data_IF_616673572457
#
_entry.id   IF_616673572457
#
_cell.length_a   1.000
_cell.length_b   1.000
_cell.length_c   1.000
_cell.angle_alpha   90.00
_cell.angle_beta   90.00
_cell.angle_gamma   90.00
#
_symmetry.space_group_name_H-M   'P 1'
#
loop_
_entity.id
_entity.type
_entity.pdbx_description
1 polymer ?
#
# COMPACT_ATOMS: atom_id res chain seq x y z
N UNK A 1 -38.96 -12.26 -5.95
CA UNK A 1 -39.46 -10.74 -5.72
C UNK A 1 -38.29 -9.66 -5.64
N UNK A 2 -37.75 -8.87 -6.71
CA UNK A 2 -37.30 -7.95 -6.12
C UNK A 2 -37.94 -6.69 -5.89
N UNK A 3 -37.56 -6.48 -4.23
CA UNK A 3 -38.09 -5.48 -3.91
C UNK A 3 -37.24 -4.36 -4.79
N UNK A 4 -38.28 -2.95 -5.87
CA UNK A 4 -37.96 -1.74 -6.24
C UNK A 4 -37.27 -0.88 -5.19
N UNK A 5 -35.92 -0.60 -4.97
CA UNK A 5 -35.84 0.10 -4.09
C UNK A 5 -36.39 1.93 -4.78
N UNK A 6 -37.22 2.62 -3.97
CA UNK A 6 -38.01 3.82 -4.18
C UNK A 6 -36.58 4.93 -4.10
N UNK A 7 -36.18 5.12 -4.74
CA UNK A 7 -35.21 6.89 -4.42
C UNK A 7 -35.60 7.87 -4.11
N UNK A 8 -35.84 7.82 -2.74
CA UNK A 8 -35.98 8.59 -1.90
C UNK A 8 -35.94 10.66 -3.04
N UNK A 9 -36.61 11.40 -3.14
CA UNK A 9 -36.86 12.66 -4.06
C UNK A 9 -36.06 13.14 -2.88
N UNK A 10 -35.98 13.46 -1.72
CA UNK A 10 -35.18 14.15 -0.50
C UNK A 10 -33.32 13.65 -1.01
N UNK A 11 -33.05 12.10 -0.93
CA UNK A 11 -31.95 11.84 -0.98
C UNK A 11 -31.31 12.35 -1.86
N UNK A 12 -31.78 12.38 -3.54
CA UNK A 12 -31.62 13.19 -4.74
C UNK A 12 -30.95 14.31 -4.39
N UNK A 13 -32.14 15.57 -3.49
CA UNK A 13 -31.63 16.60 -3.69
C UNK A 13 -30.24 16.90 -2.62
N UNK A 14 -29.64 15.69 -1.95
CA UNK A 14 -28.71 15.90 -0.82
C UNK A 14 -27.72 15.57 -1.80
N UNK A 15 -27.83 14.51 -2.55
CA UNK A 15 -26.51 14.02 -3.12
C UNK A 15 -26.15 14.51 -4.10
N UNK A 16 -26.97 15.01 -4.83
CA UNK A 16 -26.58 15.73 -6.03
C UNK A 16 -25.38 17.01 -5.43
N UNK A 17 -25.23 18.07 -5.21
CA UNK A 17 -24.76 19.16 -4.23
C UNK A 17 -23.60 18.15 -4.03
N UNK A 18 -23.56 17.35 -3.25
CA UNK A 18 -22.58 16.81 -2.52
C UNK A 18 -21.48 16.01 -3.29
N UNK A 19 -22.22 15.35 -4.48
CA UNK A 19 -21.29 14.58 -5.84
C UNK A 19 -20.66 15.81 -6.41
N UNK A 20 -21.74 16.73 -6.84
CA UNK A 20 -20.62 17.86 -7.82
C UNK A 20 -19.75 18.74 -6.87
N UNK A 21 -19.86 18.64 -5.68
CA UNK A 21 -18.75 19.68 -4.53
C UNK A 21 -17.79 17.84 -5.16
N UNK A 22 -17.57 16.75 -4.98
CA UNK A 22 -16.77 15.77 -5.18
C UNK A 22 -16.11 15.42 -5.93
N UNK A 23 -17.30 15.80 -7.08
CA UNK A 23 -16.39 16.17 -8.57
C UNK A 23 -15.62 17.37 -9.06
N UNK A 24 -15.92 18.48 -8.13
CA UNK A 24 -15.20 19.32 -8.70
C UNK A 24 -13.47 19.54 -7.76
N UNK A 25 -13.51 19.12 -6.80
CA UNK A 25 -12.45 18.75 -5.72
C UNK A 25 -11.51 17.70 -6.75
N UNK A 26 -12.42 16.08 -6.79
CA UNK A 26 -11.57 15.59 -7.91
C UNK A 26 -10.92 16.02 -9.31
N UNK A 27 -11.32 17.11 -10.02
CA UNK A 27 -11.39 17.61 -10.94
C UNK A 27 -10.06 19.07 -10.72
N UNK A 28 -9.95 19.51 -9.45
CA UNK A 28 -9.08 20.16 -8.75
C UNK A 28 -7.62 19.65 -8.84
N UNK A 29 -7.83 18.28 -8.34
CA UNK A 29 -6.76 16.98 -8.16
C UNK A 29 -6.18 16.53 -8.87
N UNK A 30 -7.06 16.31 -9.89
CA UNK A 30 -6.12 16.30 -11.21
C UNK A 30 -5.57 17.34 -12.08
N UNK A 31 -5.96 18.36 -11.77
CA UNK A 31 -5.19 19.51 -12.65
C UNK A 31 -3.60 19.24 -12.53
N UNK A 32 -2.85 19.27 -11.78
CA UNK A 32 -1.34 18.94 -11.79
C UNK A 32 -1.00 17.94 -12.70
N UNK A 33 -1.83 16.52 -12.25
CA UNK A 33 -1.13 15.46 -13.03
C UNK A 33 -1.59 15.72 -14.52
N UNK A 34 -2.62 16.21 -14.88
CA UNK A 34 -2.97 16.44 -16.34
C UNK A 34 -1.92 17.40 -17.12
N UNK A 35 -1.29 18.73 -16.14
CA UNK A 35 -0.59 19.57 -16.90
C UNK A 35 0.42 18.76 -16.57
N UNK A 36 1.27 18.09 -15.98
CA UNK A 36 2.50 17.24 -15.90
C UNK A 36 2.67 16.40 -17.10
N UNK A 37 1.63 15.49 -17.21
CA UNK A 37 1.50 14.43 -18.78
C UNK A 37 1.43 15.65 -19.67
N UNK A 38 0.44 16.37 -20.00
CA UNK A 38 0.55 17.59 -20.68
C UNK A 38 2.60 18.40 -21.44
N UNK A 39 2.43 18.52 -19.92
CA UNK A 39 4.22 19.36 -19.95
C UNK A 39 5.27 18.12 -20.62
N UNK A 40 5.10 16.91 -20.52
CA UNK A 40 5.87 15.69 -21.17
C UNK A 40 5.84 15.70 -22.18
N UNK A 41 5.06 16.47 -23.06
CA UNK A 41 4.85 16.33 -24.68
C UNK A 41 5.06 17.78 -24.86
N UNK A 42 5.50 18.54 -24.86
CA UNK A 42 5.87 20.18 -24.32
C UNK A 42 7.41 20.45 -24.94
N UNK A 43 8.00 21.36 -26.19
CA UNK A 43 9.19 21.42 -25.80
C UNK A 43 9.88 22.54 -24.64
N UNK A 44 10.77 22.59 -24.56
CA UNK A 44 11.56 23.09 -23.55
C UNK A 44 11.39 24.40 -23.17
N UNK A 45 10.85 25.25 -24.46
CA UNK A 45 11.13 26.21 -24.86
C UNK A 45 9.26 26.76 -24.23
N UNK A 46 8.59 25.71 -25.00
CA UNK A 46 6.98 26.05 -24.36
C UNK A 46 6.71 25.62 -23.04
N UNK A 47 7.52 24.83 -22.21
CA UNK A 47 7.15 24.38 -21.12
C UNK A 47 7.53 25.85 -19.69
N UNK A 48 8.45 26.87 -20.63
CA UNK A 48 8.98 28.02 -19.55
C UNK A 48 8.49 29.01 -20.42
N UNK A 49 7.46 28.87 -21.30
CA UNK A 49 6.63 30.17 -21.61
C UNK A 49 5.88 31.12 -20.95
N UNK A 50 5.79 32.10 -21.08
CA UNK A 50 4.31 32.79 -20.59
C UNK A 50 3.16 33.86 -21.60
N UNK A 51 2.14 33.35 -21.55
CA UNK A 51 1.43 32.98 -20.77
C UNK A 51 1.41 31.26 -20.78
N UNK A 52 1.50 30.49 -19.61
CA UNK A 52 1.84 29.18 -19.56
C UNK A 52 0.50 28.54 -20.52
N UNK A 53 0.66 27.22 -21.63
CA UNK A 53 0.00 26.81 -22.44
C UNK A 53 -0.49 25.31 -21.76
N UNK A 54 -2.25 24.96 -21.47
CA UNK A 54 -2.24 23.75 -21.00
C UNK A 54 -1.83 22.27 -21.71
N UNK A 55 -2.89 22.43 -23.40
CA UNK A 55 -2.24 21.79 -24.48
C UNK A 55 -1.33 21.87 -25.20
N UNK A 56 -0.18 20.89 -25.62
CA UNK A 56 1.15 20.90 -26.19
C UNK A 56 0.57 21.94 -27.61
N UNK A 57 1.45 23.18 -27.93
CA UNK A 57 1.63 23.78 -29.41
C UNK A 57 2.14 22.89 -30.53
N UNK A 58 2.85 22.37 -29.93
CA UNK A 58 4.15 21.59 -30.75
C UNK A 58 4.31 20.46 -29.74
N UNK A 59 3.69 19.32 -30.51
CA UNK A 59 3.84 17.61 -29.94
C UNK A 59 5.35 17.29 -30.36
N UNK A 60 5.87 17.08 -29.06
CA UNK A 60 7.51 16.14 -28.88
C UNK A 60 7.62 15.13 -28.42
N UNK A 61 8.67 14.06 -28.41
CA UNK A 61 8.64 12.97 -27.32
C UNK A 61 10.45 13.22 -27.17
N UNK A 62 10.77 14.19 -27.26
CA UNK A 62 12.25 14.41 -26.91
C UNK A 62 12.55 14.61 -25.50
N UNK A 63 11.82 15.09 -24.95
CA UNK A 63 11.90 14.88 -23.70
C UNK A 63 12.12 13.58 -22.84
N UNK A 64 11.63 12.33 -23.45
CA UNK A 64 11.54 11.54 -23.21
C UNK A 64 12.97 10.89 -23.64
N UNK A 65 13.25 11.21 -24.83
CA UNK A 65 14.76 10.73 -25.28
C UNK A 65 15.68 11.10 -24.76
N UNK A 66 15.73 12.58 -24.33
CA UNK A 66 16.88 12.69 -23.59
C UNK A 66 16.57 12.40 -22.02
N UNK A 67 15.64 12.28 -21.37
CA UNK A 67 16.04 11.27 -20.04
C UNK A 67 16.39 9.91 -20.47
N UNK A 68 15.92 9.23 -21.37
CA UNK A 68 16.94 8.40 -21.27
C UNK A 68 18.50 8.50 -21.83
N UNK A 69 18.52 9.44 -22.50
CA UNK A 69 20.14 9.89 -22.91
C UNK A 69 20.97 10.12 -21.86
N UNK A 70 20.12 10.63 -20.25
CA UNK A 70 21.12 11.35 -19.63
C UNK A 70 20.95 9.97 -18.00
N UNK A 71 19.62 9.04 -18.03
CA UNK A 71 19.71 8.23 -17.35
C UNK A 71 19.18 7.27 -17.65
N UNK A 72 19.23 5.53 -17.25
CA UNK A 72 18.64 4.40 -17.33
C UNK A 72 17.38 4.30 -17.35
N UNK A 73 16.44 5.08 -17.56
CA UNK A 73 15.05 4.91 -16.87
C UNK A 73 14.29 3.62 -16.62
N UNK A 74 14.26 2.67 -18.18
CA UNK A 74 14.00 1.68 -17.53
C UNK A 74 14.53 0.61 -16.86
N UNK A 75 16.05 0.52 -16.31
CA UNK A 75 16.58 0.42 -14.78
C UNK A 75 15.79 0.35 -13.70
N UNK A 76 15.50 1.72 -13.50
CA UNK A 76 15.15 2.85 -12.53
C UNK A 76 13.98 1.97 -12.37
N UNK A 77 12.96 1.96 -13.62
CA UNK A 77 11.22 1.63 -13.25
C UNK A 77 11.77 -0.12 -12.83
N UNK A 78 12.62 -0.78 -13.67
CA UNK A 78 12.57 -2.39 -13.18
C UNK A 78 12.74 -2.72 -11.53
N UNK A 79 14.24 -1.46 -11.08
CA UNK A 79 14.66 -1.82 -9.97
C UNK A 79 13.05 -1.03 -9.14
N UNK A 80 12.45 -0.43 -8.91
CA UNK A 80 11.51 0.06 -8.30
C UNK A 80 10.38 -1.41 -8.59
N UNK A 81 10.09 -1.58 -9.42
CA UNK A 81 8.85 -2.86 -9.40
C UNK A 81 9.59 -3.96 -8.74
N UNK A 82 10.96 -4.60 -8.82
CA UNK A 82 11.80 -5.57 -7.98
C UNK A 82 11.17 -5.40 -6.80
N UNK A 83 11.72 -4.06 -6.00
CA UNK A 83 11.56 -3.45 -4.62
C UNK A 83 10.33 -3.82 -4.19
N UNK A 84 9.33 -2.62 -4.80
CA UNK A 84 8.10 -3.38 -4.35
C UNK A 84 7.10 -4.45 -4.30
N UNK A 85 7.72 -5.20 -5.37
CA UNK A 85 7.47 -6.77 -5.65
C UNK A 85 7.72 -7.49 -4.46
N UNK A 86 8.92 -7.32 -4.25
CA UNK A 86 9.10 -8.20 -3.35
C UNK A 86 9.39 -7.81 -1.47
N UNK A 87 9.09 -6.20 -1.77
CA UNK A 87 8.74 -5.75 -0.08
C UNK A 87 7.21 -6.08 0.15
N UNK A 88 6.70 -5.94 -0.88
CA UNK A 88 5.02 -6.42 -1.03
C UNK A 88 4.58 -7.85 -0.51
N UNK A 89 5.28 -8.73 -1.50
CA UNK A 89 5.28 -9.98 -0.88
C UNK A 89 5.61 -11.00 0.45
N UNK A 90 6.71 -10.11 1.04
CA UNK A 90 7.06 -10.32 1.97
C UNK A 90 6.65 -9.56 3.19
N UNK A 91 6.17 -8.36 3.31
CA UNK A 91 5.35 -7.64 4.38
C UNK A 91 3.70 -9.07 4.01
N UNK A 92 3.03 -8.43 2.73
CA UNK A 92 1.92 -9.81 3.20
C UNK A 92 2.05 -11.14 3.86
N UNK A 93 3.27 -11.71 3.47
CA UNK A 93 3.23 -12.97 4.71
C UNK A 93 3.37 -12.83 6.00
N UNK A 94 4.55 -12.14 5.99
CA UNK A 94 4.94 -12.01 7.91
C UNK A 94 3.85 -10.62 8.44
N UNK A 95 3.35 -10.12 8.24
CA UNK A 95 2.28 -9.33 8.62
C UNK A 95 0.77 -10.18 8.51
N UNK A 96 0.81 -10.97 8.01
CA UNK A 96 -0.82 -11.89 8.03
C UNK A 96 -0.20 -13.22 9.03
N UNK A 97 0.99 -13.75 8.95
CA UNK A 97 1.36 -14.48 9.83
C UNK A 97 1.19 -14.16 11.33
N UNK A 98 2.07 -13.01 11.76
CA UNK A 98 2.06 -11.81 12.59
C UNK A 98 0.57 -11.65 13.45
N UNK A 99 -0.04 -11.03 12.40
CA UNK A 99 -1.79 -10.73 12.65
C UNK A 99 -2.13 -12.14 12.94
N UNK A 100 -2.10 -13.24 12.92
CA UNK A 100 -2.74 -14.62 12.54
C UNK A 100 -2.27 -15.18 14.26
N UNK A 101 -1.38 -14.95 14.23
CA UNK A 101 -0.68 -15.46 15.28
C UNK A 101 -1.00 -14.57 16.82
N UNK A 102 -1.51 -13.43 16.66
CA UNK A 102 -1.82 -12.68 17.80
C UNK A 102 -3.44 -12.83 17.86
N UNK A 103 -4.12 -13.23 16.91
CA UNK A 103 -5.55 -13.68 16.78
C UNK A 103 -6.00 -14.90 17.52
N UNK A 104 -5.35 -15.61 16.89
CA UNK A 104 -5.45 -17.53 16.95
C UNK A 104 -4.80 -18.19 18.35
N UNK A 105 -3.88 -17.99 18.35
CA UNK A 105 -2.46 -18.61 19.34
C UNK A 105 -2.40 -17.70 21.18
N UNK A 106 -2.51 -18.23 22.21
CA UNK A 106 -2.21 -17.81 23.38
C UNK A 106 -1.05 -17.91 23.85
N UNK A 107 -0.33 -17.22 24.22
CA UNK A 107 1.00 -17.51 24.34
C UNK A 107 1.93 -16.14 25.39
N UNK A 108 2.73 -16.70 26.73
CA UNK A 108 3.22 -15.84 27.51
C UNK A 108 3.52 -13.92 27.07
N UNK A 109 3.35 -12.92 27.44
CA UNK A 109 3.56 -11.77 26.68
C UNK A 109 2.92 -11.18 25.80
N UNK A 110 1.32 -12.27 25.04
CA UNK A 110 1.08 -11.94 23.59
C UNK A 110 0.36 -10.26 23.98
N UNK A 111 -0.06 -9.51 24.90
CA UNK A 111 -0.59 -8.53 25.22
C UNK A 111 0.66 -7.58 25.39
N UNK A 112 1.47 -7.62 26.06
CA UNK A 112 2.64 -7.02 25.98
C UNK A 112 3.47 -6.99 24.52
N UNK A 113 3.54 -7.82 23.72
CA UNK A 113 4.65 -7.93 22.91
C UNK A 113 3.52 -6.99 21.61
N UNK A 114 2.23 -7.51 21.54
CA UNK A 114 1.21 -6.52 21.08
C UNK A 114 1.19 -5.20 21.12
N UNK A 115 1.03 -4.93 22.55
CA UNK A 115 1.28 -3.48 22.57
C UNK A 115 2.86 -2.91 22.36
N UNK A 116 3.84 -2.99 22.41
CA UNK A 116 5.31 -3.13 22.00
C UNK A 116 4.72 -2.47 20.38
N UNK A 117 4.48 -3.45 19.92
CA UNK A 117 4.33 -3.19 18.15
C UNK A 117 3.67 -2.25 17.91
N UNK A 118 2.44 -2.10 18.92
CA UNK A 118 1.53 -0.41 18.85
C UNK A 118 2.15 0.25 18.75
N UNK A 119 3.55 0.51 20.50
CA UNK A 119 3.81 1.61 20.82
C UNK A 119 4.98 2.05 19.27
N UNK A 120 5.70 1.09 18.70
CA UNK A 120 6.31 1.55 17.26
C UNK A 120 6.00 2.68 16.25
N UNK A 121 3.88 2.29 16.23
CA UNK A 121 3.44 3.53 15.50
C UNK A 121 3.50 5.16 15.88
N UNK A 122 3.58 5.10 17.36
CA UNK A 122 3.98 6.52 18.14
C UNK A 122 5.04 7.23 17.83
N UNK A 123 6.07 6.23 17.09
CA UNK A 123 7.37 6.55 16.48
C UNK A 123 7.27 7.63 15.19
N UNK A 124 7.37 8.55 15.07
CA UNK A 124 7.52 9.57 13.93
C UNK A 124 8.84 8.58 13.09
N UNK A 125 8.70 8.36 11.89
CA UNK A 125 9.58 7.44 10.90
C UNK A 125 10.69 8.55 10.78
N UNK A 126 10.98 9.73 10.72
CA UNK A 126 11.84 10.63 10.33
C UNK A 126 12.47 10.78 11.57
N UNK A 127 12.35 10.24 12.93
CA UNK A 127 13.46 9.99 14.14
C UNK A 127 14.38 9.04 13.63
N UNK A 128 13.57 7.82 13.36
CA UNK A 128 14.48 6.49 13.23
C UNK A 128 15.09 6.57 12.54
N UNK A 129 14.79 7.66 10.93
CA UNK A 129 15.76 7.58 9.98
C UNK A 129 17.26 7.44 9.80
N UNK A 130 17.66 8.34 10.54
CA UNK A 130 19.14 8.25 10.72
C UNK A 130 19.42 7.12 12.04
N UNK A 131 19.13 6.67 12.38
CA UNK A 131 19.26 5.45 13.19
C UNK A 131 19.20 4.38 12.47
N UNK A 132 18.24 3.97 11.47
CA UNK A 132 18.36 3.06 10.91
C UNK A 132 19.44 2.76 9.78
N UNK A 133 19.49 3.93 8.83
CA UNK A 133 20.66 3.92 7.95
C UNK A 133 21.51 3.36 8.58
N UNK A 134 22.06 3.92 9.92
CA UNK A 134 23.71 3.74 10.64
C UNK A 134 23.13 1.92 10.79
N UNK A 135 22.44 1.35 11.13
CA UNK A 135 22.16 -0.16 11.48
C UNK A 135 22.20 -0.36 10.41
N UNK A 136 21.35 -0.74 8.94
CA UNK A 136 21.64 -0.97 7.55
C UNK A 136 23.41 -0.78 7.46
N UNK A 137 23.80 0.18 7.20
CA UNK A 137 25.46 0.76 6.92
C UNK A 137 25.91 -0.17 7.56
N UNK A 138 25.70 -0.75 9.62
CA UNK A 138 27.00 -1.68 9.89
C UNK A 138 26.41 -2.91 9.66
N UNK A 139 25.36 -3.30 9.07
CA UNK A 139 24.87 -4.86 9.03
C UNK A 139 25.58 -5.18 7.35
N UNK A 140 26.01 -3.95 7.10
CA UNK A 140 26.99 -4.11 5.09
C UNK A 140 25.87 -3.83 4.12
N UNK A 141 24.63 -3.69 4.30
CA UNK A 141 23.22 -3.69 3.92
C UNK A 141 23.10 -2.52 2.86
N UNK A 142 24.44 -1.65 3.39
CA UNK A 142 24.20 -0.22 2.38
C UNK A 142 24.14 -0.19 0.46
N UNK A 143 23.61 0.56 -0.38
CA UNK A 143 23.31 0.38 -1.66
C UNK A 143 23.11 -1.19 -1.82
N UNK A 144 21.96 -1.92 -1.29
CA UNK A 144 21.56 -3.17 -1.55
C UNK A 144 20.26 -3.07 -1.56
N UNK A 145 19.09 -4.17 -2.35
CA UNK A 145 17.54 -4.29 -2.49
C UNK A 145 17.21 -4.49 -0.82
N UNK A 146 18.49 -5.28 -0.19
CA UNK A 146 17.94 -5.99 1.03
C UNK A 146 17.90 -4.87 2.20
N UNK A 147 18.77 -3.98 2.30
CA UNK A 147 19.04 -2.48 2.65
C UNK A 147 17.79 -2.05 3.11
N UNK A 148 16.90 -1.84 1.63
CA UNK A 148 15.55 -1.27 1.69
C UNK A 148 14.39 -1.84 2.00
N UNK A 149 14.77 -3.03 1.99
CA UNK A 149 13.33 -4.02 1.93
C UNK A 149 13.23 -4.68 3.23
N UNK A 150 14.25 -5.15 3.88
CA UNK A 150 13.71 -5.69 5.42
C UNK A 150 13.40 -4.78 5.90
N UNK A 151 13.70 -3.47 6.35
CA UNK A 151 13.07 -2.50 7.03
C UNK A 151 11.49 -2.29 7.35
N UNK A 152 11.35 -2.49 6.03
CA UNK A 152 9.55 -2.48 5.31
C UNK A 152 8.85 -3.81 5.63
N UNK A 153 9.27 -4.45 5.59
CA UNK A 153 8.77 -6.10 5.59
C UNK A 153 7.64 -6.28 6.98
N UNK A 154 8.14 -6.08 7.93
CA UNK A 154 7.34 -5.54 9.05
C UNK A 154 6.52 -4.63 9.52
N UNK A 155 5.65 -4.21 9.49
CA UNK A 155 4.59 -2.99 9.65
C UNK A 155 3.76 -3.22 10.53
N UNK A 156 3.61 -2.79 11.61
CA UNK A 156 2.80 -2.26 13.22
C UNK A 156 1.30 -2.33 12.99
N UNK A 157 1.14 -1.52 11.89
CA UNK A 157 -0.54 -1.03 11.22
C UNK A 157 -0.71 -2.22 10.54
N UNK A 158 -0.08 -2.62 9.27
CA UNK A 158 -0.20 -4.31 8.78
C UNK A 158 -0.42 -5.58 9.68
N UNK A 159 0.28 -5.48 10.74
CA UNK A 159 0.04 -6.47 11.98
C UNK A 159 -1.42 -6.02 12.31
N UNK A 160 -1.56 -4.96 13.10
CA UNK A 160 -2.71 -4.73 13.24
C UNK A 160 -4.17 -4.70 12.84
N UNK A 161 -4.06 -4.55 11.33
CA UNK A 161 -5.05 -4.86 10.79
C UNK A 161 -5.03 -5.86 10.23
N UNK A 162 -4.29 -7.20 10.43
CA UNK A 162 -4.57 -8.60 10.01
C UNK A 162 -5.09 -8.68 11.00
N UNK A 163 -4.31 -8.59 12.51
CA UNK A 163 -5.30 -9.12 13.63
C UNK A 163 -6.45 -8.74 13.63
N UNK A 164 -6.86 -7.85 13.29
CA UNK A 164 -8.33 -7.44 13.57
C UNK A 164 -8.93 -7.84 12.60
N UNK A 165 -8.59 -8.23 11.05
CA UNK A 165 -9.41 -9.17 10.20
C UNK A 165 -9.52 -10.47 10.60
N UNK A 166 -8.46 -11.30 11.10
CA UNK A 166 -8.84 -12.95 11.60
C UNK A 166 -9.48 -12.79 12.95
N UNK A 167 -9.26 -11.97 13.71
CA UNK A 167 -10.36 -11.89 15.23
C UNK A 167 -12.04 -11.68 14.41
N UNK A 168 -11.89 -11.28 13.33
CA UNK A 168 -13.39 -11.39 13.15
C UNK A 168 -14.06 -13.17 12.15
N UNK A 169 -12.88 -14.15 12.05
CA UNK A 169 -13.40 -15.83 12.17
C UNK A 169 -13.63 -16.15 13.20
N UNK A 170 -14.62 -17.18 13.28
CA UNK A 170 -14.70 -17.97 14.34
C UNK A 170 -13.50 -19.06 14.83
N UNK A 171 -12.72 -19.36 15.88
CA UNK A 171 -11.80 -20.21 16.46
C UNK A 171 -12.47 -21.49 15.90
N UNK A 172 -13.53 -21.84 16.01
CA UNK A 172 -14.32 -23.54 15.19
C UNK A 172 -13.78 -23.97 14.25
N UNK A 173 -13.59 -23.23 13.16
CA UNK A 173 -12.97 -23.32 11.67
C UNK A 173 -11.38 -23.83 12.03
N UNK A 174 -10.96 -23.34 12.80
CA UNK A 174 -9.55 -23.74 12.93
C UNK A 174 -9.33 -25.05 13.78
N UNK A 175 -10.25 -24.89 14.72
CA UNK A 175 -10.32 -26.23 15.39
C UNK A 175 -11.05 -27.65 14.06
N UNK A 176 -11.62 -27.16 13.67
CA UNK A 176 -12.23 -28.08 13.14
C UNK A 176 -10.73 -28.70 11.71
N UNK A 177 -10.52 -27.92 11.16
CA UNK A 177 -9.36 -27.88 10.19
C UNK A 177 -8.10 -29.20 10.70
N UNK A 178 -8.23 -28.90 11.83
CA UNK A 178 -6.94 -28.94 13.29
C UNK A 178 -7.27 -30.68 13.36
N UNK A 179 -8.64 -31.02 13.35
CA UNK A 179 -9.46 -31.89 13.78
C UNK A 179 -9.32 -32.96 11.98
N UNK A 180 -9.36 -32.01 11.14
CA UNK A 180 -9.26 -32.82 10.17
C UNK A 180 -7.36 -32.85 9.32
N UNK A 181 -6.85 -32.55 10.41
CA UNK A 181 -5.09 -33.03 10.33
C UNK A 181 -4.63 -32.49 9.44
N UNK A 182 -4.99 -31.42 9.34
CA UNK A 182 -3.74 -30.38 8.68
C UNK A 182 -3.13 -29.50 9.91
N UNK A 183 -1.61 -29.51 9.10
CA UNK A 183 -0.50 -28.50 10.30
C UNK A 183 -1.34 -27.49 9.92
N UNK A 184 -0.58 -26.87 11.24
CA UNK A 184 -1.19 -25.62 11.65
C UNK A 184 -0.73 -23.96 10.36
N UNK A 185 0.61 -24.48 9.44
CA UNK A 185 0.99 -23.73 8.47
C UNK A 185 0.00 -24.06 7.67
N UNK A 186 -0.73 -25.47 7.27
CA UNK A 186 -1.81 -25.81 6.83
C UNK A 186 -3.42 -25.03 6.58
N UNK A 187 -3.25 -25.12 7.95
CA UNK A 187 -4.35 -23.80 8.29
C UNK A 187 -4.28 -22.54 7.91
N UNK A 188 -3.26 -22.19 8.58
CA UNK A 188 -3.12 -20.46 8.21
C UNK A 188 -3.21 -20.55 6.22
N UNK A 189 -2.33 -21.08 5.63
CA UNK A 189 -2.63 -20.77 4.37
C UNK A 189 -3.69 -21.05 3.24
N UNK A 190 -4.62 -22.16 3.82
CA UNK A 190 -5.67 -23.05 3.10
C UNK A 190 -6.77 -22.50 3.64
N UNK A 191 -6.78 -22.27 4.97
CA UNK A 191 -8.19 -21.66 5.33
C UNK A 191 -8.50 -20.36 5.75
N UNK A 192 -7.69 -19.97 6.69
CA UNK A 192 -7.39 -18.94 7.13
C UNK A 192 -7.24 -17.89 6.32
N UNK A 193 -6.66 -17.58 5.94
CA UNK A 193 -5.78 -16.66 4.94
C UNK A 193 -6.69 -15.97 3.57
N UNK A 194 -7.16 -17.25 3.39
CA UNK A 194 -8.28 -16.72 2.25
C UNK A 194 -9.77 -15.83 3.08
N UNK A 195 -9.82 -16.29 4.15
CA UNK A 195 -11.13 -15.49 4.08
C UNK A 195 -10.81 -14.34 5.15
N UNK A 196 -9.31 -13.97 4.95
CA UNK A 196 -9.38 -12.37 4.88
C UNK A 196 -8.63 -11.90 3.61
N UNK A 197 -9.19 -12.49 2.46
CA UNK A 197 -9.03 -12.05 1.18
C UNK A 197 -8.77 -10.64 0.73
N UNK A 198 -9.85 -9.88 1.76
CA UNK A 198 -9.94 -8.42 1.30
C UNK A 198 -8.71 -7.72 2.41
N UNK A 199 -8.82 -8.10 3.25
CA UNK A 199 -7.35 -7.41 4.05
C UNK A 199 -6.12 -7.52 3.71
N UNK A 200 -5.70 -8.63 2.92
CA UNK A 200 -4.99 -8.82 2.15
C UNK A 200 -5.03 -8.20 0.69
N UNK A 201 -5.89 -8.04 0.35
CA UNK A 201 -5.60 -6.59 -0.71
C UNK A 201 -5.28 -5.66 -0.33
N UNK A 202 -5.68 -4.95 0.75
CA UNK A 202 -5.62 -3.38 1.25
C UNK A 202 -3.91 -3.84 1.44
N UNK A 203 -3.81 -4.92 2.48
CA UNK A 203 -2.19 -5.03 2.45
C UNK A 203 -1.50 -4.72 1.18
N UNK A 204 -1.65 -5.22 0.27
CA UNK A 204 -0.78 -5.31 -0.97
C UNK A 204 -0.75 -3.94 -1.36
N UNK A 205 -2.51 -3.23 -1.26
CA UNK A 205 -2.33 -2.04 -1.88
C UNK A 205 -1.43 -0.61 -1.16
N UNK A 206 -1.36 -0.80 -0.01
CA UNK A 206 -0.81 0.07 0.57
C UNK A 206 0.80 -0.38 1.05
#
# INVERSE_FOLDING_TARGET
>A
MKKKKTISIGKVFFNVPVALILIIIALLVLVPVIWMTFSAFKTEREIISWPPTFIPKTFTLENFVDVQGRINIIRYIANSVIYAGVTTALAVVVNSMAGYAYAFYEFKGKTGTFLMTLATMMVPFQVIMVPLFLVVYKMGMYDTYWGLIIPRVAVAGSIFMMRAAFTGIPKEMAEAARIDGLSEFGIFWKIMLPQVKPAVITLVIL
#
